data_IF_393086868917
#
_entry.id   IF_393086868917
#
_cell.length_a   1.000
_cell.length_b   1.000
_cell.length_c   1.000
_cell.angle_alpha   90.00
_cell.angle_beta   90.00
_cell.angle_gamma   90.00
#
_symmetry.space_group_name_H-M   'P 1'
#
loop_
_entity.id
_entity.type
_entity.pdbx_description
1 polymer ?
#
# COMPACT_ATOMS: atom_id res chain seq x y z
N UNK A 1 -15.41 -8.10 -25.65
CA UNK A 1 -14.76 -9.15 -24.77
C UNK A 1 -14.18 -8.33 -23.71
N UNK A 2 -14.75 -9.53 -22.61
CA UNK A 2 -14.90 -8.87 -21.06
C UNK A 2 -13.41 -8.36 -20.80
N UNK A 3 -12.15 -9.49 -20.98
CA UNK A 3 -10.62 -9.52 -20.84
C UNK A 3 -10.70 -8.08 -21.52
N UNK A 4 -10.58 -7.69 -22.98
CA UNK A 4 -10.04 -6.15 -23.41
C UNK A 4 -10.74 -5.06 -22.57
N UNK A 5 -12.32 -5.44 -21.80
CA UNK A 5 -12.73 -4.28 -20.84
C UNK A 5 -11.98 -3.83 -19.36
N UNK A 6 -11.52 -5.15 -18.96
CA UNK A 6 -10.58 -5.25 -17.53
C UNK A 6 -9.18 -4.61 -17.69
N UNK A 7 -8.56 -4.82 -19.12
CA UNK A 7 -7.44 -4.20 -19.40
C UNK A 7 -7.28 -3.09 -19.65
N UNK A 8 -8.40 -2.44 -20.39
CA UNK A 8 -8.55 -1.05 -20.28
C UNK A 8 -8.94 -0.44 -18.85
N UNK A 9 -9.88 -1.09 -18.05
CA UNK A 9 -9.64 -0.40 -16.77
C UNK A 9 -8.66 -0.13 -15.76
N UNK A 10 -7.90 -1.31 -16.02
CA UNK A 10 -6.39 -1.38 -15.72
C UNK A 10 -5.24 -0.27 -15.90
N UNK A 11 -5.13 0.08 -17.32
CA UNK A 11 -4.67 1.22 -17.70
C UNK A 11 -5.14 2.13 -17.59
N UNK A 12 -6.22 2.51 -17.63
CA UNK A 12 -6.84 3.69 -16.98
C UNK A 12 -6.79 4.28 -15.54
N UNK A 13 -6.63 3.12 -14.68
CA UNK A 13 -6.38 3.68 -13.29
C UNK A 13 -4.68 3.91 -12.91
N UNK A 14 -3.81 2.96 -14.09
CA UNK A 14 -2.46 3.28 -14.02
C UNK A 14 -2.42 4.87 -14.26
N UNK A 15 -2.96 4.60 -15.44
CA UNK A 15 -2.74 6.44 -15.66
C UNK A 15 -3.31 7.73 -14.76
N UNK A 16 -3.95 7.04 -14.18
CA UNK A 16 -4.50 8.26 -12.93
C UNK A 16 -3.77 8.46 -11.85
N UNK A 17 -3.35 7.12 -11.39
CA UNK A 17 -1.97 7.49 -10.56
C UNK A 17 -0.69 8.24 -10.40
N UNK A 18 -0.61 7.57 -11.99
CA UNK A 18 0.60 8.93 -12.43
C UNK A 18 0.57 9.41 -12.79
N UNK A 19 -0.33 10.58 -13.10
CA UNK A 19 -0.51 11.53 -13.36
C UNK A 19 -0.91 12.35 -11.94
N UNK A 20 -1.51 11.65 -10.58
CA UNK A 20 -1.27 11.78 -9.35
C UNK A 20 -0.32 12.33 -8.86
N UNK A 21 0.98 11.07 -9.31
CA UNK A 21 2.26 11.53 -8.45
C UNK A 21 2.74 12.74 -9.36
N UNK A 22 2.88 12.96 -10.38
CA UNK A 22 2.94 13.91 -11.22
C UNK A 22 2.48 15.32 -10.56
N UNK A 23 1.23 15.29 -10.24
CA UNK A 23 0.36 16.66 -9.60
C UNK A 23 0.86 16.75 -8.20
N UNK A 24 1.58 15.62 -7.16
CA UNK A 24 2.12 15.38 -6.25
C UNK A 24 2.85 16.31 -6.14
N UNK A 25 4.35 15.91 -7.09
CA UNK A 25 5.25 16.17 -7.14
C UNK A 25 5.82 18.23 -7.85
N UNK A 26 4.76 17.92 -8.39
CA UNK A 26 4.62 19.78 -9.08
C UNK A 26 4.16 20.51 -8.00
N UNK A 27 3.42 20.09 -7.05
CA UNK A 27 2.89 20.83 -5.80
C UNK A 27 3.84 21.09 -4.38
N UNK A 28 4.74 19.67 -4.55
CA UNK A 28 5.80 19.89 -3.35
C UNK A 28 7.03 20.58 -3.71
N UNK A 29 7.16 20.30 -5.24
CA UNK A 29 8.10 21.45 -6.30
C UNK A 29 8.04 23.14 -5.98
N UNK A 30 6.83 23.33 -6.06
CA UNK A 30 6.14 25.04 -6.09
C UNK A 30 6.51 25.50 -4.74
N UNK A 31 5.55 24.06 -3.93
CA UNK A 31 5.59 24.54 -2.56
C UNK A 31 6.47 24.63 -1.33
N UNK A 32 7.59 24.04 -1.80
CA UNK A 32 8.79 23.65 -0.54
C UNK A 32 9.94 23.84 -1.25
N UNK A 33 10.21 23.75 -2.73
CA UNK A 33 11.13 24.48 -3.43
C UNK A 33 12.02 22.80 -3.87
N UNK A 34 13.29 22.98 -3.54
CA UNK A 34 14.31 22.10 -4.50
C UNK A 34 14.68 21.00 -2.98
N UNK A 35 15.04 21.55 -1.98
CA UNK A 35 14.79 21.20 -0.65
C UNK A 35 13.88 20.03 0.02
N UNK A 36 12.72 20.74 0.01
CA UNK A 36 11.49 19.69 -0.32
C UNK A 36 11.96 18.22 -0.95
N UNK A 37 11.89 18.83 -2.14
CA UNK A 37 11.91 17.46 -3.06
C UNK A 37 13.08 16.27 -3.24
N UNK A 38 14.24 17.16 -2.71
CA UNK A 38 15.32 16.36 -1.85
C UNK A 38 15.14 15.34 -0.92
N UNK A 39 14.40 15.72 0.27
CA UNK A 39 13.64 15.34 1.44
C UNK A 39 12.74 14.00 0.85
N UNK A 40 12.05 14.31 0.32
CA UNK A 40 10.85 13.60 -0.38
C UNK A 40 11.57 12.30 -1.02
N UNK A 41 12.47 12.89 -1.94
CA UNK A 41 13.66 11.41 -2.66
C UNK A 41 14.42 10.84 -2.05
N UNK A 42 14.54 11.34 -0.84
CA UNK A 42 15.82 10.65 0.34
C UNK A 42 14.53 9.51 1.01
N UNK A 43 13.05 9.82 0.99
CA UNK A 43 12.43 8.82 1.67
C UNK A 43 12.14 7.54 1.10
N UNK A 44 11.73 8.26 -0.84
CA UNK A 44 11.62 7.06 -2.09
C UNK A 44 12.11 5.33 -1.96
N UNK A 45 13.08 5.00 -1.31
CA UNK A 45 13.42 4.00 -1.39
C UNK A 45 12.62 3.42 -0.82
N UNK A 46 12.64 3.65 0.73
CA UNK A 46 12.25 3.15 1.70
C UNK A 46 10.63 3.16 1.54
N UNK A 47 9.52 3.77 1.43
CA UNK A 47 8.74 3.75 0.85
C UNK A 47 8.39 2.46 -0.38
N UNK A 48 9.10 2.57 -1.46
CA UNK A 48 9.35 1.25 -2.71
C UNK A 48 9.82 -0.19 -2.16
N UNK A 49 10.55 0.11 -1.08
CA UNK A 49 10.54 -0.92 -0.21
C UNK A 49 9.02 -1.96 0.20
N UNK A 50 8.29 -1.32 0.85
CA UNK A 50 7.02 -1.60 1.94
C UNK A 50 6.52 -1.60 0.80
N UNK A 51 6.32 -0.93 0.01
CA UNK A 51 5.20 -0.86 -1.40
C UNK A 51 5.68 -2.42 -1.93
N UNK A 52 6.53 -2.70 -2.21
CA UNK A 52 7.34 -4.04 -2.82
C UNK A 52 6.94 -5.14 -2.53
N UNK A 53 7.20 -5.60 -0.80
CA UNK A 53 6.51 -6.39 -0.05
C UNK A 53 5.21 -6.45 -0.26
N UNK A 54 4.34 -5.36 -0.13
CA UNK A 54 2.93 -5.52 -0.24
C UNK A 54 2.49 -6.38 -1.82
N UNK A 55 3.14 -5.62 -2.24
CA UNK A 55 2.84 -6.47 -3.60
C UNK A 55 2.98 -7.63 -4.20
N UNK A 56 4.34 -8.38 -3.20
CA UNK A 56 4.86 -9.39 -3.26
C UNK A 56 3.85 -10.62 -2.65
N UNK A 57 3.49 -10.19 -1.44
CA UNK A 57 2.33 -10.83 -0.78
C UNK A 57 1.35 -10.81 -1.38
N UNK A 58 0.62 -9.15 -1.66
CA UNK A 58 -1.05 -9.55 -2.31
C UNK A 58 -0.44 -9.76 -3.27
N UNK A 59 -0.09 -9.73 -4.26
CA UNK A 59 0.34 -11.07 -5.84
C UNK A 59 -0.43 -12.85 -5.72
N UNK A 60 0.99 -12.80 -4.28
CA UNK A 60 1.55 -14.29 -3.57
C UNK A 60 -0.47 -14.63 -3.19
N UNK A 61 -0.97 -13.87 -2.39
CA UNK A 61 -1.88 -14.16 -1.65
C UNK A 61 -3.37 -14.14 -2.81
N UNK A 62 -3.35 -13.52 -3.77
CA UNK A 62 -4.73 -13.13 -5.31
C UNK A 62 -4.20 -14.91 -5.88
N UNK A 63 -3.07 -15.29 -6.50
CA UNK A 63 -2.98 -16.45 -7.06
C UNK A 63 -3.12 -17.72 -6.14
N UNK A 64 -2.53 -18.09 -4.41
CA UNK A 64 -2.86 -18.52 -4.21
C UNK A 64 -4.79 -18.98 -3.34
N UNK A 65 -5.26 -17.85 -3.28
CA UNK A 65 -6.57 -17.74 -2.99
C UNK A 65 -7.57 -17.91 -4.86
N UNK A 66 -7.10 -17.54 -5.42
CA UNK A 66 -7.65 -17.71 -6.79
C UNK A 66 -7.73 -19.63 -7.29
N UNK A 67 -6.05 -19.82 -6.87
CA UNK A 67 -6.75 -21.08 -6.69
C UNK A 67 -7.77 -22.26 -6.10
N UNK A 68 -7.82 -21.90 -4.67
CA UNK A 68 -8.33 -22.29 -3.78
C UNK A 68 -10.05 -22.40 -4.55
N UNK A 69 -10.51 -20.94 -4.75
CA UNK A 69 -11.73 -21.02 -5.14
C UNK A 69 -11.70 -21.94 -6.23
N UNK A 70 -10.98 -21.91 -7.07
CA UNK A 70 -11.43 -22.43 -8.59
C UNK A 70 -11.64 -24.31 -8.01
N UNK A 71 -10.68 -24.53 -6.69
CA UNK A 71 -11.39 -26.08 -6.10
C UNK A 71 -12.23 -25.88 -5.08
N UNK A 72 -13.22 -25.18 -5.12
CA UNK A 72 -14.37 -24.78 -4.56
C UNK A 72 -14.22 -24.77 -2.59
N UNK A 73 -12.86 -24.81 -2.54
CA UNK A 73 -12.27 -24.36 -1.01
C UNK A 73 -12.29 -23.11 -0.55
N UNK A 74 -13.40 -22.41 -0.54
CA UNK A 74 -13.87 -20.49 -0.14
C UNK A 74 -13.26 -20.87 1.18
N UNK A 75 -13.68 -21.51 2.17
CA UNK A 75 -12.76 -21.25 3.79
C UNK A 75 -11.29 -20.99 3.86
N UNK A 76 -10.76 -22.10 2.65
CA UNK A 76 -9.12 -22.09 2.61
C UNK A 76 -8.67 -21.00 2.24
N UNK A 77 -9.27 -20.22 1.41
CA UNK A 77 -8.80 -19.29 0.46
C UNK A 77 -9.35 -17.58 1.25
N UNK A 78 -10.13 -17.41 2.13
CA UNK A 78 -10.52 -16.58 3.17
C UNK A 78 -9.21 -16.97 4.08
N UNK A 79 -9.43 -18.04 4.35
CA UNK A 79 -7.62 -18.58 6.05
C UNK A 79 -6.75 -17.79 5.44
N UNK A 80 -6.66 -18.11 4.00
CA UNK A 80 -4.97 -17.29 3.36
C UNK A 80 -5.04 -15.81 3.72
N UNK A 81 -6.02 -15.68 2.85
CA UNK A 81 -6.24 -13.96 2.77
C UNK A 81 -6.05 -13.07 4.31
N UNK A 82 -6.98 -13.98 5.04
CA UNK A 82 -6.54 -12.98 6.31
C UNK A 82 -4.87 -13.67 7.07
N UNK A 83 -4.84 -14.37 6.90
CA UNK A 83 -3.01 -14.95 6.86
C UNK A 83 -2.19 -13.80 6.64
N UNK A 84 -2.06 -13.36 5.90
CA UNK A 84 -1.87 -12.83 4.55
C UNK A 84 -1.82 -11.21 5.04
N UNK A 85 -2.86 -10.64 5.13
CA UNK A 85 -3.01 -9.80 5.71
C UNK A 85 -2.65 -9.19 7.20
N UNK A 86 -2.60 -10.28 8.22
CA UNK A 86 -1.71 -10.21 9.53
C UNK A 86 -0.21 -10.36 9.32
N UNK A 87 0.41 -11.42 8.63
CA UNK A 87 1.73 -11.28 8.13
C UNK A 87 2.08 -9.58 8.05
N UNK A 88 1.51 -8.98 6.60
CA UNK A 88 2.09 -7.87 6.22
C UNK A 88 1.86 -6.60 7.15
N UNK A 89 0.69 -6.94 7.96
CA UNK A 89 0.38 -5.66 9.16
C UNK A 89 1.83 -5.80 10.06
N UNK A 90 1.83 -7.46 10.71
CA UNK A 90 3.50 -7.42 11.46
C UNK A 90 4.45 -7.03 10.98
N UNK A 91 4.77 -7.13 9.98
CA UNK A 91 5.88 -7.19 8.72
C UNK A 91 6.12 -5.40 8.79
N UNK A 92 5.27 -4.84 8.72
CA UNK A 92 5.11 -3.54 8.56
C UNK A 92 4.78 -2.40 9.79
N UNK A 93 4.48 -2.92 11.00
CA UNK A 93 4.52 -2.58 12.38
C UNK A 93 5.79 -2.39 12.83
N UNK A 94 6.57 -3.38 12.81
CA UNK A 94 7.36 -3.49 13.30
C UNK A 94 8.74 -2.78 13.04
N UNK A 95 9.18 -2.36 11.82
CA UNK A 95 9.80 -1.69 11.35
C UNK A 95 9.35 -0.02 11.34
N UNK A 96 8.20 -0.05 10.99
CA UNK A 96 7.49 1.53 11.53
C UNK A 96 8.28 1.88 12.85
N UNK A 97 7.29 1.07 13.91
CA UNK A 97 7.74 1.60 15.26
C UNK A 97 8.93 1.85 15.36
N UNK A 98 10.13 1.28 15.07
CA UNK A 98 11.91 0.88 14.93
C UNK A 98 11.58 2.46 14.73
N UNK A 99 11.38 3.21 13.43
CA UNK A 99 11.76 4.42 12.51
C UNK A 99 11.10 5.30 13.13
N UNK A 100 9.90 5.54 13.85
CA UNK A 100 9.13 6.35 14.43
C UNK A 100 10.18 6.20 16.11
N UNK A 101 10.66 5.32 16.65
CA UNK A 101 11.62 5.13 17.88
C UNK A 101 13.23 6.56 17.82
N UNK A 102 13.33 5.69 16.28
CA UNK A 102 14.65 6.38 15.94
C UNK A 102 14.74 7.58 14.27
N UNK A 103 13.85 8.48 14.46
CA UNK A 103 13.82 8.89 13.06
C UNK A 103 15.12 9.46 12.86
N UNK A 104 16.00 10.16 13.19
CA UNK A 104 17.46 10.67 13.03
C UNK A 104 18.24 10.05 12.09
N UNK A 105 17.88 8.90 12.85
CA UNK A 105 19.16 7.52 12.63
C UNK A 105 18.63 6.77 11.60
N UNK A 106 18.05 6.52 11.33
CA UNK A 106 16.95 6.32 9.77
C UNK A 106 17.55 7.25 9.33
N UNK A 107 16.85 8.80 9.25
CA UNK A 107 17.40 9.72 8.35
C UNK A 107 18.49 9.20 7.87
N UNK A 108 19.76 10.00 8.90
CA UNK A 108 21.27 9.76 8.65
C UNK A 108 20.97 7.58 7.38
N UNK A 109 20.73 7.02 7.94
CA UNK A 109 21.17 5.83 7.02
C UNK A 109 20.27 5.67 5.71
N UNK A 110 19.52 6.58 5.35
CA UNK A 110 19.33 7.39 3.90
C UNK A 110 19.73 7.92 3.09
N UNK A 111 20.98 8.30 3.68
CA UNK A 111 22.36 9.17 3.47
C UNK A 111 21.68 10.83 3.42
N UNK A 112 20.49 11.42 4.18
CA UNK A 112 20.24 12.63 4.59
C UNK A 112 21.50 13.66 4.75
N UNK A 113 22.00 14.53 4.36
CA UNK A 113 22.75 15.92 4.70
C UNK A 113 22.41 16.25 6.08
N UNK A 114 23.66 16.76 6.27
CA UNK A 114 23.03 17.46 7.86
C UNK A 114 21.91 18.19 7.84
N UNK A 115 21.87 19.83 6.31
CA UNK A 115 21.06 20.20 6.27
C UNK A 115 19.27 19.85 5.53
N UNK A 116 19.57 18.93 5.18
CA UNK A 116 18.25 18.35 4.93
C UNK A 116 17.52 17.41 6.29
N UNK A 117 18.48 16.63 7.31
CA UNK A 117 17.96 15.97 8.32
C UNK A 117 16.76 16.48 8.89
N UNK A 118 16.48 17.57 9.46
CA UNK A 118 15.25 18.33 10.35
C UNK A 118 14.08 18.02 9.50
N UNK A 119 13.86 17.94 7.95
CA UNK A 119 12.96 18.55 6.76
C UNK A 119 13.03 16.05 6.55
N UNK A 120 13.93 15.88 6.52
CA UNK A 120 13.74 14.63 6.33
C UNK A 120 13.01 13.79 7.33
N UNK A 121 13.19 14.03 8.72
CA UNK A 121 13.25 13.60 9.77
C UNK A 121 11.37 13.89 10.23
N UNK A 122 11.05 15.07 9.88
CA UNK A 122 9.53 15.61 10.20
C UNK A 122 9.03 14.44 9.12
N UNK A 123 9.55 14.83 7.60
CA UNK A 123 8.76 14.03 6.37
C UNK A 123 8.34 12.28 7.25
N UNK A 124 9.21 11.83 7.67
CA UNK A 124 9.44 10.65 7.95
C UNK A 124 8.46 10.66 9.60
N UNK A 125 8.56 10.80 10.31
CA UNK A 125 7.73 11.08 11.69
C UNK A 125 5.95 11.16 11.05
N UNK A 126 5.91 11.94 10.17
CA UNK A 126 4.40 12.11 9.27
C UNK A 126 4.07 11.02 8.64
N UNK A 127 4.79 10.04 8.31
CA UNK A 127 4.60 9.32 6.80
C UNK A 127 4.56 7.61 7.30
N UNK A 128 5.53 7.63 8.24
CA UNK A 128 5.70 6.23 8.89
C UNK A 128 4.75 5.54 9.11
N UNK A 129 3.78 6.55 9.71
CA UNK A 129 2.19 5.60 10.67
C UNK A 129 1.50 5.16 9.09
N UNK A 130 1.60 5.61 8.26
CA UNK A 130 0.37 5.66 7.08
C UNK A 130 1.23 4.21 6.00
N UNK A 131 2.43 3.89 6.65
CA UNK A 131 2.93 2.46 5.61
C UNK A 131 2.64 1.50 5.82
N UNK A 132 1.53 1.40 7.23
CA UNK A 132 0.39 0.16 7.12
C UNK A 132 -0.33 0.07 7.11
N UNK A 133 -1.13 1.28 6.79
CA UNK A 133 -2.31 1.42 6.03
C UNK A 133 -2.53 2.10 4.40
N UNK A 134 -0.64 1.62 3.97
CA UNK A 134 -0.09 1.13 2.74
C UNK A 134 -0.51 0.07 1.87
N UNK A 135 -0.04 -0.66 2.98
CA UNK A 135 -0.26 -2.45 3.08
C UNK A 135 -1.82 -2.71 3.09
N UNK A 136 -2.39 -2.19 3.96
CA UNK A 136 -3.93 -2.58 3.64
C UNK A 136 -4.98 -1.75 2.88
N UNK A 137 -3.82 -1.30 1.57
CA UNK A 137 -4.14 -0.77 0.36
C UNK A 137 -3.99 -2.10 -0.65
N UNK A 138 -2.78 -1.99 -0.35
CA UNK A 138 -2.21 -2.72 -1.53
C UNK A 138 -2.85 -4.40 -1.74
N UNK A 139 -2.95 -4.82 -0.77
CA UNK A 139 -3.09 -5.92 -0.35
C UNK A 139 -4.62 -6.30 -0.73
N UNK A 140 -5.22 -5.57 0.25
CA UNK A 140 -7.04 -5.79 -0.47
C UNK A 140 -7.15 -5.02 -1.66
N UNK A 141 -6.31 -4.40 -2.36
CA UNK A 141 -7.12 -4.50 -4.15
C UNK A 141 -6.81 -5.89 -5.09
N UNK A 142 -5.85 -6.00 -4.54
CA UNK A 142 -5.79 -7.29 -5.30
C UNK A 142 -7.06 -8.41 -4.50
N UNK A 143 -7.46 -8.73 -3.68
CA UNK A 143 -8.38 -9.43 -3.24
C UNK A 143 -9.70 -9.01 -3.84
N UNK A 144 -9.92 -7.94 -3.46
CA UNK A 144 -10.78 -7.20 -3.77
C UNK A 144 -11.36 -7.29 -5.48
N UNK A 145 -10.22 -7.48 -6.10
CA UNK A 145 -10.35 -7.39 -7.53
C UNK A 145 -10.73 -8.83 -8.12
N UNK A 146 -10.76 -10.10 -7.33
CA UNK A 146 -10.33 -11.02 -7.34
C UNK A 146 -11.92 -11.69 -6.75
N UNK A 147 -12.36 -11.13 -5.70
CA UNK A 147 -13.65 -11.27 -5.53
C UNK A 147 -14.57 -10.84 -5.76
N UNK A 148 -14.63 -10.43 -7.28
CA UNK A 148 -15.42 -9.83 -8.43
C UNK A 148 -15.73 -8.71 -8.66
N UNK A 149 -15.17 -7.70 -7.74
CA UNK A 149 -15.32 -6.05 -8.16
C UNK A 149 -14.35 -5.43 -8.28
N UNK A 150 -13.46 -5.71 -9.42
CA UNK A 150 -12.46 -4.66 -9.89
C UNK A 150 -12.77 -3.35 -10.25
N UNK A 151 -14.08 -2.99 -9.90
CA UNK A 151 -14.71 -1.52 -10.48
C UNK A 151 -14.61 -0.66 -9.06
N UNK A 152 -14.63 -1.43 -7.89
CA UNK A 152 -14.79 -1.06 -6.79
C UNK A 152 -12.97 -0.62 -6.26
N UNK A 153 -12.08 -1.80 -6.59
CA UNK A 153 -11.03 -1.62 -6.29
C UNK A 153 -10.76 -0.22 -7.44
N UNK A 154 -10.49 0.15 -8.87
CA UNK A 154 -10.53 1.19 -9.02
C UNK A 154 -11.02 2.42 -8.28
N UNK A 155 -12.14 2.51 -8.23
CA UNK A 155 -12.96 3.32 -7.22
C UNK A 155 -12.16 4.42 -6.10
N UNK A 156 -11.76 3.03 -5.46
CA UNK A 156 -10.68 2.97 -3.96
C UNK A 156 -9.61 4.15 -4.05
N UNK A 157 -8.76 3.15 -5.32
CA UNK A 157 -7.48 3.96 -5.57
C UNK A 157 -7.69 5.86 -6.25
N UNK A 158 -8.75 5.78 -7.17
CA UNK A 158 -9.35 7.03 -7.32
C UNK A 158 -9.31 7.57 -6.63
N UNK A 159 -10.40 7.40 -5.79
CA UNK A 159 -11.40 8.34 -4.38
C UNK A 159 -9.33 8.73 -3.72
N UNK A 160 -8.56 7.86 -3.48
CA UNK A 160 -7.48 8.00 -2.68
C UNK A 160 -6.79 9.28 -3.16
N UNK A 161 -6.49 9.33 -4.47
CA UNK A 161 -6.22 10.14 -5.61
C UNK A 161 -6.42 11.59 -5.31
N UNK A 162 -8.11 11.34 -5.70
CA UNK A 162 -8.23 12.52 -5.36
C UNK A 162 -8.10 13.63 -4.01
N UNK A 163 -8.29 12.69 -2.78
CA UNK A 163 -8.38 13.18 -1.48
C UNK A 163 -6.45 13.60 -1.69
N UNK A 164 -5.64 12.73 -1.87
CA UNK A 164 -4.48 13.56 -2.15
C UNK A 164 -4.27 14.99 -2.43
N UNK A 165 -4.55 14.81 -3.78
CA UNK A 165 -4.27 15.94 -4.56
C UNK A 165 -4.71 17.22 -3.79
N UNK A 166 -5.95 17.02 -3.44
CA UNK A 166 -6.45 18.40 -2.57
C UNK A 166 -6.30 18.45 -1.57
N UNK A 167 -5.44 17.40 -0.71
CA UNK A 167 -5.03 17.62 0.48
C UNK A 167 -4.02 18.40 0.49
N UNK A 168 -3.08 18.03 -0.77
CA UNK A 168 -1.60 18.53 -1.32
C UNK A 168 -1.73 20.00 -1.29
N UNK A 169 -2.96 20.35 -1.92
CA UNK A 169 -3.21 21.83 -2.26
C UNK A 169 -3.16 22.57 -1.05
N UNK A 170 -4.26 22.23 -0.20
CA UNK A 170 -5.18 22.82 0.97
C UNK A 170 -3.38 22.66 1.69
N UNK A 171 -2.84 21.94 2.20
CA UNK A 171 -1.59 21.54 3.27
C UNK A 171 -0.99 22.14 2.85
N UNK A 172 -0.09 22.87 1.82
CA UNK A 172 0.79 23.23 1.30
C UNK A 172 0.76 24.88 0.82
N UNK A 173 -0.32 25.23 0.09
CA UNK A 173 -0.35 26.09 -0.15
C UNK A 173 -1.37 27.37 0.75
N UNK A 174 -2.65 27.04 1.16
CA UNK A 174 -3.30 27.89 2.48
C UNK A 174 -2.51 27.54 3.82
N UNK A 175 -1.99 26.45 4.02
CA UNK A 175 -1.51 26.61 5.29
C UNK A 175 0.07 26.66 5.54
N UNK A 176 0.35 26.44 4.41
CA UNK A 176 1.67 26.81 4.37
C UNK A 176 2.85 25.50 5.12
N UNK A 177 2.93 24.38 5.67
CA UNK A 177 2.73 23.28 6.09
C UNK A 177 4.06 22.64 5.28
N UNK A 178 4.04 22.63 4.12
CA UNK A 178 5.63 22.39 3.14
C UNK A 178 5.69 20.78 3.09
N UNK A 179 6.88 20.70 2.92
CA UNK A 179 6.77 19.07 3.24
C UNK A 179 6.16 18.07 4.67
N UNK A 180 6.19 18.55 5.52
CA UNK A 180 5.40 18.10 6.45
C UNK A 180 3.71 18.20 6.10
N UNK A 181 3.27 18.85 5.50
CA UNK A 181 1.93 19.25 4.76
C UNK A 181 1.65 18.15 3.90
N UNK A 182 2.55 17.91 3.22
CA UNK A 182 2.70 16.65 1.86
C UNK A 182 2.83 15.50 2.58
N UNK A 183 3.89 15.18 3.23
CA UNK A 183 2.99 13.75 3.98
C UNK A 183 2.31 13.88 5.06
N UNK A 184 1.45 14.45 5.28
CA UNK A 184 -0.08 14.65 5.90
C UNK A 184 -0.90 14.25 5.03
N UNK A 185 -0.68 15.11 4.56
CA UNK A 185 -1.98 14.71 2.91
C UNK A 185 -1.78 13.54 2.38
N UNK A 186 -0.68 13.24 2.64
CA UNK A 186 -0.25 11.27 1.87
C UNK A 186 -0.94 10.64 3.01
N UNK A 187 -0.32 10.87 3.68
CA UNK A 187 -1.06 9.91 5.29
C UNK A 187 -2.62 9.49 5.40
N UNK A 188 -3.04 10.83 5.32
CA UNK A 188 -4.63 10.89 5.27
C UNK A 188 -5.38 10.25 4.58
N UNK A 189 -4.95 10.92 2.92
CA UNK A 189 -5.21 10.11 2.10
C UNK A 189 -5.26 8.24 1.74
N UNK A 190 -3.84 7.71 2.38
CA UNK A 190 -3.65 6.73 2.40
C UNK A 190 -4.68 5.92 3.55
N UNK A 191 -4.62 6.09 4.68
CA UNK A 191 -5.18 6.00 5.74
C UNK A 191 -6.67 5.55 5.00
N UNK A 192 -7.50 6.64 4.92
CA UNK A 192 -8.61 6.99 4.29
C UNK A 192 -9.14 5.72 3.18
N UNK A 193 -8.08 5.57 2.02
CA UNK A 193 -8.18 4.33 1.50
C UNK A 193 -7.96 3.13 2.07
N UNK A 194 -7.11 2.96 2.70
CA UNK A 194 -6.66 1.59 3.66
C UNK A 194 -7.95 1.28 4.29
N UNK A 195 -9.03 1.53 5.19
CA UNK A 195 -9.98 1.61 6.03
C UNK A 195 -11.41 1.50 5.27
N UNK A 196 -11.35 2.11 4.10
CA UNK A 196 -12.24 1.60 2.90
C UNK A 196 -12.52 0.14 2.40
N UNK A 197 -11.06 0.37 2.01
CA UNK A 197 -11.08 -1.41 1.17
C UNK A 197 -10.82 -2.50 2.73
N UNK A 198 -10.73 -2.21 4.02
CA UNK A 198 -10.79 -3.28 4.98
C UNK A 198 -12.03 -3.57 5.17
N UNK A 199 -12.61 -1.74 5.54
CA UNK A 199 -14.16 -1.78 5.47
C UNK A 199 -15.25 -2.87 4.71
N UNK A 200 -14.48 -2.94 3.66
CA UNK A 200 -15.51 -3.78 2.50
C UNK A 200 -15.00 -5.15 2.33
N UNK A 201 -13.87 -5.46 2.95
CA UNK A 201 -13.07 -7.16 2.73
C UNK A 201 -13.92 -7.83 4.23
N UNK A 202 -14.22 -6.86 5.60
CA UNK A 202 -14.58 -7.46 6.64
C UNK A 202 -16.56 -7.97 6.22
N UNK A 203 -16.54 -6.52 5.92
CA UNK A 203 -18.93 -6.71 5.96
C UNK A 203 -19.22 -6.93 4.44
N UNK A 204 -18.79 -6.49 3.33
CA UNK A 204 -19.28 -6.39 1.72
C UNK A 204 -18.75 -7.85 1.01
N UNK A 205 -17.75 -8.26 1.17
CA UNK A 205 -16.87 -9.05 0.59
C UNK A 205 -17.79 -10.31 0.17
N UNK A 206 -17.86 -10.89 -0.95
CA UNK A 206 -19.20 -11.87 -1.27
C UNK A 206 -18.32 -13.21 -1.23
N UNK A 207 -17.14 -13.38 -1.60
CA UNK A 207 -16.37 -14.99 -1.62
C UNK A 207 -15.17 -14.51 -0.53
N UNK A 208 -14.31 -13.61 -0.20
CA UNK A 208 -13.10 -12.96 0.51
C UNK A 208 -13.37 -12.67 1.30
N UNK A 209 -14.25 -13.05 2.17
CA UNK A 209 -14.98 -12.07 3.50
C UNK A 209 -13.41 -12.61 4.51
N UNK A 210 -13.15 -11.64 5.26
CA UNK A 210 -11.74 -12.07 6.25
C UNK A 210 -12.73 -12.94 7.34
N UNK A 211 -11.78 -13.86 8.03
CA UNK A 211 -12.58 -14.84 9.03
C UNK A 211 -11.65 -14.07 10.20
N UNK A 212 -12.09 -14.52 11.76
CA UNK A 212 -11.46 -14.75 13.01
C UNK A 212 -10.31 -15.75 12.64
N UNK A 213 -9.20 -15.75 12.92
CA UNK A 213 -8.02 -16.45 13.13
C UNK A 213 -7.98 -17.19 14.90
N UNK A 214 -8.48 -18.81 14.47
CA UNK A 214 -8.24 -19.01 16.13
C UNK A 214 -6.55 -19.75 15.98
N UNK A 215 -6.23 -19.00 17.43
CA UNK A 215 -4.95 -18.95 17.85
C UNK A 215 -5.03 -20.58 18.08
N UNK A 216 -4.08 -21.06 17.83
CA UNK A 216 -3.77 -22.60 17.63
C UNK A 216 -2.73 -23.13 16.83
N UNK A 217 -1.27 -23.52 18.14
CA UNK A 217 -0.25 -24.29 17.28
C UNK A 217 -0.11 -24.70 16.10
N UNK A 218 -1.40 -25.56 15.70
CA UNK A 218 -1.51 -26.19 14.60
C UNK A 218 -2.15 -25.11 13.20
N UNK A 219 -2.67 -23.70 14.06
CA UNK A 219 -3.28 -22.73 12.89
C UNK A 219 -2.05 -21.66 12.55
N UNK A 220 -0.77 -21.40 13.66
CA UNK A 220 0.28 -20.76 13.84
C UNK A 220 1.30 -21.64 12.41
N UNK A 221 1.29 -22.60 12.85
CA UNK A 221 2.48 -24.23 11.47
C UNK A 221 1.85 -23.67 10.14
N UNK A 222 0.28 -24.05 9.85
CA UNK A 222 -0.28 -23.45 8.58
C UNK A 222 0.04 -21.95 8.09
N UNK A 223 -0.28 -20.98 8.93
CA UNK A 223 -0.47 -19.78 8.60
C UNK A 223 1.17 -19.78 8.04
N UNK A 224 2.27 -19.80 8.44
CA UNK A 224 3.77 -19.67 8.32
C UNK A 224 4.13 -20.79 7.07
N UNK A 225 3.07 -21.93 6.59
CA UNK A 225 3.65 -22.66 5.65
C UNK A 225 2.92 -22.17 4.58
N UNK A 226 1.60 -21.14 4.87
CA UNK A 226 0.91 -20.77 3.62
C UNK A 226 1.40 -19.59 3.34
N UNK A 227 2.17 -18.69 4.39
CA UNK A 227 2.55 -17.48 4.03
C UNK A 227 4.19 -17.71 3.03
N UNK A 228 4.92 -19.01 3.60
CA UNK A 228 6.07 -18.52 2.86
C UNK A 228 5.87 -19.56 1.21
N UNK A 229 4.56 -20.13 0.71
CA UNK A 229 4.00 -20.50 -0.30
C UNK A 229 3.62 -19.25 -1.15
N UNK A 230 3.28 -18.09 -0.32
CA UNK A 230 2.70 -17.00 -1.38
C UNK A 230 4.12 -15.94 -1.30
N UNK A 231 5.00 -16.02 -0.75
CA UNK A 231 6.22 -15.10 -0.92
C UNK A 231 7.22 -16.04 -1.70
N UNK A 232 6.84 -17.64 -1.81
CA UNK A 232 7.20 -18.02 -3.02
C UNK A 232 7.23 -17.62 -4.24
N UNK A 233 5.57 -17.42 -4.42
CA UNK A 233 5.19 -17.51 -5.80
C UNK A 233 4.69 -15.79 -5.91
N UNK A 234 4.67 -14.81 -4.96
CA UNK A 234 4.47 -13.82 -5.73
C UNK A 234 5.80 -13.13 -6.27
N UNK A 235 6.98 -13.22 -6.18
CA UNK A 235 7.72 -12.77 -7.22
C UNK A 235 7.71 -13.15 -8.43
N UNK A 236 7.47 -14.31 -8.73
CA UNK A 236 6.64 -14.34 -10.23
C UNK A 236 6.13 -14.10 -10.71
N UNK A 237 4.55 -14.13 -9.72
CA UNK A 237 3.90 -13.37 -10.45
C UNK A 237 3.99 -11.56 -10.61
N UNK A 238 4.60 -11.00 -9.62
CA UNK A 238 5.30 -9.34 -9.95
C UNK A 238 5.56 -9.40 -11.12
N UNK A 239 6.63 -10.29 -11.56
CA UNK A 239 7.43 -10.39 -12.60
C UNK A 239 6.98 -10.82 -14.08
N UNK A 240 5.53 -11.04 -13.89
CA UNK A 240 4.95 -11.61 -14.85
C UNK A 240 3.64 -10.28 -14.76
N UNK A 241 3.76 -9.26 -14.00
CA UNK A 241 2.86 -8.02 -14.51
C UNK A 241 3.55 -7.45 -14.83
N UNK A 242 5.17 -6.89 -14.72
CA UNK A 242 6.16 -6.01 -15.35
C UNK A 242 6.45 -6.26 -16.38
N UNK A 243 6.37 -7.31 -16.66
CA UNK A 243 6.67 -8.05 -18.11
C UNK A 243 4.81 -7.43 -19.53
N UNK A 244 3.84 -7.06 -18.28
CA UNK A 244 2.96 -6.84 -19.34
C UNK A 244 3.12 -4.99 -19.06
N UNK A 245 3.78 -4.31 -18.60
CA UNK A 245 3.93 -3.20 -18.80
C UNK A 245 5.10 -2.61 -20.11
#
# INVERSE_FOLDING_TARGET
>A
SLVGSEMCIRDRGMLSMSAVTAIDGIFVGHGVGSDGIAAVNICVPLLMLFTGIGLMVGAGCSVVASIQLSRGKSKSARLNVTQALLFVTIVALIPSALMMAFPAETARMLGSSEHLLPMVTDYLLWFVPSWVFQIWITVPLFVIRLDGAPKLAMLCSLITAVINVVLDWLFIFPFGWGVMGAAFATSISIMAGGLVAMVYLLFYARHLRLQPLKWSVKSLRLSVRNIGYQCRIGPSALLGEACLL
#
